data_IF_038746366204
#
_entry.id   IF_038746366204
#
_cell.length_a   1.000
_cell.length_b   1.000
_cell.length_c   1.000
_cell.angle_alpha   90.00
_cell.angle_beta   90.00
_cell.angle_gamma   90.00
#
_symmetry.space_group_name_H-M   'P 1'
#
loop_
_entity.id
_entity.type
_entity.pdbx_description
1 polymer ?
#
# COMPACT_ATOMS: atom_id res chain seq x y z
N UNK A 1 14.87 22.50 15.52
CA UNK A 1 14.78 23.75 16.30
C UNK A 1 14.38 24.90 15.40
N UNK A 2 13.34 25.64 15.56
CA UNK A 2 12.83 26.15 14.51
C UNK A 2 14.08 27.75 14.58
N UNK A 3 15.20 27.63 14.25
CA UNK A 3 15.74 28.93 14.29
C UNK A 3 15.38 29.76 14.26
N UNK A 4 14.49 30.39 12.50
CA UNK A 4 14.45 31.15 12.17
C UNK A 4 13.19 30.93 10.82
N UNK A 5 11.91 31.99 10.90
CA UNK A 5 10.99 32.16 10.35
C UNK A 5 11.26 33.60 9.39
N UNK A 6 11.10 33.44 8.09
CA UNK A 6 11.36 34.92 7.40
C UNK A 6 10.65 35.15 6.43
N UNK A 7 10.07 36.28 6.07
CA UNK A 7 9.45 36.56 4.69
C UNK A 7 10.06 36.82 3.59
N UNK A 8 9.59 36.76 2.71
CA UNK A 8 10.12 37.07 1.37
C UNK A 8 10.44 39.25 1.52
N UNK A 9 11.75 39.33 0.63
CA UNK A 9 11.99 40.74 0.80
C UNK A 9 10.86 42.03 0.78
N UNK A 10 11.11 42.68 1.56
CA UNK A 10 10.26 43.50 1.47
C UNK A 10 8.85 43.42 2.52
N UNK A 11 8.61 42.38 3.31
CA UNK A 11 8.09 41.77 4.57
C UNK A 11 8.64 41.37 5.83
N UNK A 12 7.68 41.64 6.36
CA UNK A 12 8.26 41.17 7.52
C UNK A 12 7.06 39.86 8.16
N UNK A 13 7.43 39.00 9.10
CA UNK A 13 6.66 37.87 10.11
C UNK A 13 6.82 38.37 11.30
N UNK A 14 5.36 38.24 11.52
CA UNK A 14 5.34 38.30 13.34
C UNK A 14 4.16 37.27 13.63
N UNK A 15 4.57 36.35 14.65
CA UNK A 15 3.14 35.43 15.35
C UNK A 15 2.60 36.11 16.45
N UNK A 16 1.06 35.83 16.73
CA UNK A 16 0.10 36.56 17.27
C UNK A 16 0.05 36.55 18.61
N UNK A 17 0.78 35.30 19.43
CA UNK A 17 0.85 34.99 20.14
C UNK A 17 2.45 33.99 20.72
N UNK A 18 3.20 34.82 21.06
CA UNK A 18 4.37 34.81 21.03
C UNK A 18 4.95 33.85 22.52
N UNK A 19 3.86 33.83 23.75
CA UNK A 19 4.11 32.65 24.91
C UNK A 19 4.06 31.35 24.51
N UNK A 20 3.40 31.13 23.17
CA UNK A 20 3.52 29.89 23.53
C UNK A 20 4.62 28.80 22.39
N UNK A 21 5.32 30.16 22.15
CA UNK A 21 6.39 29.57 21.30
C UNK A 21 7.62 29.56 22.26
N UNK A 22 7.56 29.06 23.74
CA UNK A 22 9.11 28.79 23.92
C UNK A 22 8.75 27.27 24.21
N UNK A 23 7.78 26.03 24.02
CA UNK A 23 7.80 24.94 24.12
C UNK A 23 6.91 24.50 22.98
N UNK A 24 7.93 24.16 21.90
CA UNK A 24 8.12 22.73 20.44
C UNK A 24 7.14 22.25 21.11
N UNK A 25 7.40 21.36 22.10
CA UNK A 25 7.04 20.35 22.31
C UNK A 25 5.20 19.90 22.45
N UNK A 26 5.41 21.04 23.59
CA UNK A 26 3.58 21.22 24.22
C UNK A 26 2.93 21.60 22.80
N UNK A 27 3.46 22.35 21.62
CA UNK A 27 2.74 22.56 20.45
C UNK A 27 2.73 22.02 19.73
N UNK A 28 3.61 20.70 19.72
CA UNK A 28 3.21 19.88 18.78
C UNK A 28 2.13 18.47 19.37
N UNK A 29 2.45 18.49 20.50
CA UNK A 29 0.86 18.14 21.30
C UNK A 29 -0.07 18.24 21.64
N UNK A 30 -0.43 19.66 21.80
CA UNK A 30 -1.62 20.09 21.22
C UNK A 30 -2.07 20.18 20.43
N UNK A 31 -1.35 19.83 19.13
CA UNK A 31 -1.53 20.39 18.13
C UNK A 31 -2.25 21.75 17.20
N UNK A 32 -2.10 22.83 18.02
CA UNK A 32 -2.76 24.36 18.35
C UNK A 32 -2.20 25.00 17.05
N UNK A 33 -2.72 25.57 15.81
CA UNK A 33 -2.46 26.22 15.35
C UNK A 33 -1.32 27.86 15.91
N UNK A 34 -0.62 27.67 15.33
CA UNK A 34 0.45 29.57 15.50
C UNK A 34 -0.24 29.96 14.55
N UNK A 35 -1.19 31.31 14.91
CA UNK A 35 -1.49 32.51 13.67
C UNK A 35 -0.67 33.04 13.86
N UNK A 36 -0.10 33.30 12.63
CA UNK A 36 1.04 34.76 12.12
C UNK A 36 0.28 35.36 11.38
N UNK A 37 1.11 36.77 10.82
CA UNK A 37 0.56 37.54 10.37
C UNK A 37 2.04 37.84 9.06
N UNK A 38 2.05 38.00 7.78
CA UNK A 38 3.32 38.80 6.94
C UNK A 38 2.63 39.88 6.54
N UNK A 39 3.45 41.00 7.02
CA UNK A 39 3.37 42.54 6.83
C UNK A 39 4.26 43.46 5.81
N UNK A 40 3.98 44.27 5.62
CA UNK A 40 4.92 45.54 4.90
C UNK A 40 4.06 46.52 5.12
N UNK A 41 4.62 48.01 4.82
CA UNK A 41 3.77 49.34 5.36
C UNK A 41 2.39 49.25 4.41
N UNK A 42 2.50 48.67 3.49
CA UNK A 42 1.21 48.90 2.65
C UNK A 42 0.16 47.49 2.85
N UNK A 43 0.59 46.23 3.07
CA UNK A 43 -0.32 44.94 3.10
C UNK A 43 0.11 44.11 4.16
N UNK A 44 -0.77 43.21 4.45
CA UNK A 44 -1.25 41.86 5.28
C UNK A 44 -1.51 40.79 4.59
N UNK A 45 -1.10 39.55 5.03
CA UNK A 45 -1.32 38.36 4.81
C UNK A 45 -1.89 37.77 6.17
N UNK A 46 -2.93 36.99 6.84
CA UNK A 46 -2.90 36.26 8.00
C UNK A 46 -2.82 34.88 8.06
N UNK A 47 -1.85 34.17 8.84
CA UNK A 47 -2.18 32.54 8.31
C UNK A 47 -2.09 31.70 9.51
N UNK A 48 -2.17 30.62 9.68
CA UNK A 48 -1.63 29.73 10.84
C UNK A 48 -0.83 28.84 10.14
N UNK A 49 0.84 29.18 11.52
CA UNK A 49 0.97 27.49 10.80
C UNK A 49 0.77 26.38 11.83
N UNK A 50 0.89 25.50 11.35
CA UNK A 50 1.26 24.16 12.24
C UNK A 50 2.76 23.38 11.98
N UNK A 51 2.71 22.92 13.19
CA UNK A 51 3.98 22.04 12.92
C UNK A 51 3.72 20.49 12.92
N UNK A 52 4.43 19.27 12.10
CA UNK A 52 4.08 18.15 11.70
C UNK A 52 5.74 17.73 12.18
N UNK A 53 5.93 16.40 12.99
CA UNK A 53 6.70 15.64 12.60
C UNK A 53 6.94 14.77 11.55
N UNK A 54 5.73 14.75 10.69
CA UNK A 54 5.79 13.65 9.35
C UNK A 54 6.67 14.73 8.19
N UNK A 55 7.01 13.69 7.35
CA UNK A 55 7.45 14.16 5.91
C UNK A 55 6.52 15.27 5.36
N UNK A 56 7.09 16.20 5.12
CA UNK A 56 6.47 17.19 3.64
C UNK A 56 6.54 17.01 2.03
N UNK A 57 5.77 16.70 1.25
CA UNK A 57 5.72 16.45 -0.10
C UNK A 57 4.84 17.73 -0.55
N UNK A 58 5.78 18.18 -1.37
CA UNK A 58 5.47 19.81 -2.38
C UNK A 58 5.30 19.01 -3.80
N UNK A 59 4.28 19.02 -4.24
CA UNK A 59 4.04 18.83 -5.80
C UNK A 59 3.10 20.18 -6.29
N UNK A 60 4.37 20.74 -7.32
CA UNK A 60 3.68 21.95 -7.68
C UNK A 60 3.64 21.94 -9.24
N UNK A 61 2.25 21.98 -10.11
CA UNK A 61 2.05 21.44 -11.24
C UNK A 61 2.65 22.90 -12.54
N UNK A 62 3.58 22.73 -13.41
CA UNK A 62 3.74 23.73 -14.00
C UNK A 62 3.00 23.65 -15.69
N UNK A 63 2.60 22.41 -15.59
CA UNK A 63 1.93 21.93 -17.44
C UNK A 63 0.93 20.73 -17.01
N UNK A 64 -0.30 20.72 -17.96
CA UNK A 64 -1.27 19.63 -17.96
C UNK A 64 -1.09 19.25 -19.24
N UNK A 65 -1.33 17.87 -19.48
CA UNK A 65 -1.37 16.89 -20.98
C UNK A 65 -2.78 16.15 -20.22
N UNK A 66 -3.53 15.79 -21.64
CA UNK A 66 -4.07 14.70 -21.98
C UNK A 66 -3.56 13.80 -23.16
N UNK A 67 -3.70 12.45 -22.15
CA UNK A 67 -3.46 11.27 -22.54
C UNK A 67 -4.38 10.94 -24.20
N UNK A 68 -4.31 10.28 -25.25
CA UNK A 68 -4.59 9.73 -26.59
C UNK A 68 -6.39 8.92 -25.91
N UNK A 69 -6.18 8.83 -24.19
CA UNK A 69 -7.48 7.78 -23.54
C UNK A 69 -8.14 9.38 -22.83
N UNK A 70 -7.75 10.23 -22.67
CA UNK A 70 -8.35 11.16 -21.87
C UNK A 70 -7.93 11.87 -20.51
N UNK A 71 -6.90 10.72 -20.00
CA UNK A 71 -6.33 11.02 -18.87
C UNK A 71 -5.47 12.09 -18.75
N UNK A 72 -6.21 12.55 -17.27
CA UNK A 72 -4.97 13.84 -17.02
C UNK A 72 -3.11 13.52 -16.86
N UNK A 73 -2.36 14.34 -17.45
CA UNK A 73 -1.32 13.74 -17.17
C UNK A 73 -0.41 15.30 -16.68
N UNK A 74 0.02 15.46 -15.65
CA UNK A 74 0.48 17.03 -15.22
C UNK A 74 2.06 16.64 -14.65
N UNK A 75 2.96 18.11 -15.21
CA UNK A 75 4.50 17.69 -15.23
C UNK A 75 4.23 18.93 -14.41
N UNK A 76 5.22 18.50 -13.45
CA UNK A 76 6.15 19.69 -12.14
C UNK A 76 7.16 19.19 -11.88
N UNK A 77 7.25 20.01 -10.68
CA UNK A 77 8.13 19.54 -9.66
C UNK A 77 8.19 19.02 -8.42
N UNK A 78 8.79 17.67 -7.86
CA UNK A 78 8.24 17.47 -6.60
C UNK A 78 9.32 18.22 -5.41
N UNK A 79 8.79 18.67 -3.96
CA UNK A 79 10.27 18.67 -3.43
C UNK A 79 9.58 18.28 -2.17
N UNK A 80 10.25 17.21 -1.57
CA UNK A 80 10.57 16.34 -0.12
C UNK A 80 11.24 16.75 1.14
N UNK A 81 10.60 17.37 1.84
CA UNK A 81 11.15 17.63 2.98
C UNK A 81 10.91 16.42 4.19
N UNK A 82 11.98 15.51 4.73
CA UNK A 82 12.02 14.44 5.41
C UNK A 82 13.43 14.24 6.36
N UNK A 83 14.40 14.85 6.47
CA UNK A 83 15.39 14.99 6.42
C UNK A 83 16.70 15.79 5.36
N UNK A 84 17.18 15.51 4.54
CA UNK A 84 17.77 16.37 3.69
C UNK A 84 16.80 16.87 2.45
N UNK A 85 16.06 18.13 2.16
CA UNK A 85 15.65 18.29 0.93
C UNK A 85 16.14 17.68 0.02
N UNK A 86 15.14 17.30 -0.72
CA UNK A 86 14.94 16.68 -2.18
C UNK A 86 14.32 17.20 -3.25
N UNK A 87 14.63 17.66 -4.22
CA UNK A 87 13.89 17.92 -5.59
C UNK A 87 13.98 17.41 -6.94
N UNK A 88 12.98 17.30 -7.51
CA UNK A 88 13.07 16.57 -8.97
C UNK A 88 12.33 17.30 -9.64
N UNK A 89 12.22 16.88 -10.93
CA UNK A 89 10.92 17.25 -11.99
C UNK A 89 10.93 15.96 -11.55
N UNK A 90 9.50 16.15 -12.07
CA UNK A 90 7.94 14.89 -12.03
C UNK A 90 7.00 15.27 -13.07
N UNK A 91 6.41 14.08 -13.26
CA UNK A 91 5.22 13.63 -14.27
C UNK A 91 4.08 12.81 -12.75
N UNK A 92 3.07 13.25 -12.48
CA UNK A 92 2.10 12.51 -11.84
C UNK A 92 0.59 12.60 -12.76
N UNK A 93 0.11 11.83 -12.07
CA UNK A 93 -1.78 11.60 -12.43
C UNK A 93 -2.18 10.67 -11.39
N UNK A 94 -3.49 11.07 -11.52
CA UNK A 94 -4.67 9.94 -11.04
C UNK A 94 -4.44 8.55 -11.23
N UNK A 95 -4.39 7.76 -10.29
CA UNK A 95 -3.96 6.19 -10.18
C UNK A 95 -5.40 5.94 -9.33
N UNK A 96 -5.65 4.27 -9.88
CA UNK A 96 -6.74 3.45 -9.33
C UNK A 96 -8.14 3.51 -10.02
N UNK A 97 -8.57 2.37 -9.65
CA UNK A 97 -10.13 2.45 -10.22
C UNK A 97 -11.31 2.40 -9.58
N UNK A 98 -11.48 1.55 -8.75
CA UNK A 98 -12.68 2.22 -7.59
C UNK A 98 -11.73 3.11 -6.87
N UNK A 99 -10.88 3.28 -6.30
CA UNK A 99 -10.01 4.63 -5.60
C UNK A 99 -10.65 6.06 -6.23
N UNK A 100 -10.75 6.21 -7.43
CA UNK A 100 -11.57 7.30 -7.85
C UNK A 100 -12.30 7.80 -7.50
N UNK A 101 -13.60 6.71 -6.66
CA UNK A 101 -14.80 7.26 -5.90
C UNK A 101 -14.44 8.09 -5.08
N UNK A 102 -13.67 8.08 -4.16
CA UNK A 102 -13.63 8.08 -3.02
C UNK A 102 -13.08 10.57 -3.11
N UNK A 103 -13.05 10.76 -1.84
CA UNK A 103 -13.49 11.94 -1.47
C UNK A 103 -11.65 12.73 -1.93
N UNK A 104 -10.90 11.88 -1.93
CA UNK A 104 -9.18 11.87 -1.94
C UNK A 104 -8.44 11.20 -3.14
N UNK A 105 -7.90 11.57 -3.71
CA UNK A 105 -7.35 10.99 -5.04
C UNK A 105 -5.79 10.24 -4.83
N UNK A 106 -5.60 9.05 -5.31
CA UNK A 106 -4.24 8.35 -5.12
C UNK A 106 -3.57 8.92 -6.81
N UNK A 107 -1.73 9.23 -6.37
CA UNK A 107 -1.59 9.35 -7.73
C UNK A 107 -0.16 8.35 -8.15
N UNK A 108 0.05 8.55 -9.30
CA UNK A 108 1.37 7.88 -9.47
C UNK A 108 1.93 9.03 -9.95
N UNK A 109 3.36 8.53 -9.27
CA UNK A 109 3.82 9.66 -9.31
C UNK A 109 5.72 9.50 -9.83
N UNK A 110 6.34 9.95 -11.46
CA UNK A 110 7.48 9.51 -11.94
C UNK A 110 8.34 10.48 -11.40
N UNK A 111 9.41 10.41 -10.80
CA UNK A 111 10.57 11.17 -10.88
C UNK A 111 11.37 11.27 -12.18
N UNK A 112 11.81 13.03 -12.44
CA UNK A 112 12.55 12.86 -14.16
C UNK A 112 13.65 14.12 -13.68
N UNK A 113 14.66 13.38 -14.71
CA UNK A 113 16.19 14.35 -15.18
C UNK A 113 15.35 15.83 -15.49
N UNK A 114 16.54 17.07 -15.52
CA UNK A 114 16.20 18.52 -16.55
C UNK A 114 15.56 17.77 -17.57
N UNK A 115 16.18 16.86 -18.61
CA UNK A 115 16.35 16.67 -19.75
C UNK A 115 13.85 15.58 -20.13
N UNK A 116 13.69 15.48 -18.95
CA UNK A 116 12.18 14.62 -18.96
C UNK A 116 12.87 13.24 -19.01
N UNK A 117 14.19 12.37 -18.62
CA UNK A 117 14.09 11.13 -18.74
C UNK A 117 14.13 10.66 -17.12
N UNK A 118 13.72 9.58 -17.13
CA UNK A 118 13.43 8.65 -15.44
C UNK A 118 14.66 8.98 -14.58
N UNK A 119 14.27 9.64 -13.34
CA UNK A 119 15.73 9.62 -12.35
C UNK A 119 15.19 8.74 -11.32
N UNK A 120 16.34 7.86 -10.65
CA UNK A 120 15.98 7.07 -9.65
C UNK A 120 16.82 7.72 -8.48
N UNK A 121 15.74 8.07 -7.18
CA UNK A 121 15.86 8.40 -6.03
C UNK A 121 15.81 7.75 -4.78
N UNK A 122 16.58 7.82 -3.67
CA UNK A 122 15.78 7.33 -2.95
C UNK A 122 15.17 8.21 -1.71
N UNK A 123 14.09 7.86 -1.61
CA UNK A 123 12.93 8.91 -0.86
C UNK A 123 12.76 8.00 0.42
N UNK A 124 12.78 9.25 1.23
CA UNK A 124 12.48 8.72 3.22
C UNK A 124 13.29 7.19 3.31
N UNK A 125 14.47 6.66 2.67
CA UNK A 125 15.43 5.83 3.33
C UNK A 125 14.54 4.64 2.15
N UNK A 126 13.82 4.61 1.37
CA UNK A 126 13.11 3.52 0.83
C UNK A 126 14.18 3.32 -0.27
N UNK A 127 14.02 2.18 -1.36
CA UNK A 127 14.73 1.95 -2.34
C UNK A 127 15.00 2.61 -3.39
N UNK A 128 15.88 3.29 -4.08
CA UNK A 128 16.23 3.98 -4.94
C UNK A 128 15.18 3.22 -5.92
N UNK A 129 14.33 4.63 -6.99
CA UNK A 129 13.18 3.83 -8.03
C UNK A 129 12.94 5.66 -8.38
N UNK A 130 12.46 5.35 -9.80
CA UNK A 130 11.62 6.42 -10.57
C UNK A 130 10.18 6.54 -10.40
N UNK A 131 9.33 5.02 -9.86
CA UNK A 131 8.08 5.51 -9.73
C UNK A 131 8.09 5.48 -8.38
N UNK A 132 7.08 6.28 -7.93
CA UNK A 132 6.54 6.14 -6.60
C UNK A 132 4.82 6.05 -7.07
N UNK A 133 4.15 5.87 -5.48
CA UNK A 133 2.62 6.16 -5.34
C UNK A 133 2.69 6.45 -4.12
N UNK A 134 1.77 7.36 -4.51
CA UNK A 134 0.81 8.28 -3.18
C UNK A 134 -0.35 7.55 -3.04
N UNK A 135 -0.19 6.99 -1.95
CA UNK A 135 -1.71 6.41 -1.47
C UNK A 135 -2.50 7.22 -0.56
N UNK A 136 -3.74 7.62 -1.09
CA UNK A 136 -4.25 8.59 -0.62
C UNK A 136 -4.91 8.40 0.91
N UNK A 137 -5.20 6.98 1.31
CA UNK A 137 -5.93 6.27 2.56
C UNK A 137 -7.33 6.94 2.90
N UNK A 138 -8.30 7.62 1.83
CA UNK A 138 -9.19 7.84 1.39
C UNK A 138 -10.25 6.81 2.28
N UNK A 139 -10.21 5.42 1.98
CA UNK A 139 -11.08 4.39 2.73
C UNK A 139 -11.28 3.97 3.67
N UNK A 140 -10.02 4.03 4.78
CA UNK A 140 -9.99 3.74 5.76
C UNK A 140 -10.12 5.15 6.62
N UNK A 141 -10.82 5.54 7.54
CA UNK A 141 -10.77 6.02 8.37
C UNK A 141 -9.66 6.41 9.50
N UNK A 142 -9.01 5.35 9.94
CA UNK A 142 -8.07 4.94 11.22
C UNK A 142 -6.88 5.62 10.14
N UNK A 143 -6.49 5.93 8.85
CA UNK A 143 -5.31 5.83 8.02
C UNK A 143 -4.71 4.83 8.72
N UNK A 144 -4.26 3.45 9.06
CA UNK A 144 -4.09 2.63 10.02
C UNK A 144 -3.53 1.47 9.33
N UNK A 145 -4.69 1.10 8.71
CA UNK A 145 -4.91 -0.45 8.27
C UNK A 145 -3.78 -0.89 7.00
N UNK A 146 -3.68 -0.17 6.01
CA UNK A 146 -3.01 -0.24 4.92
C UNK A 146 -1.67 -0.80 5.07
N UNK A 147 -1.22 0.45 6.00
CA UNK A 147 0.38 0.79 6.77
C UNK A 147 0.57 -0.71 7.48
N UNK A 148 -0.16 -0.72 8.63
CA UNK A 148 0.27 -1.81 9.75
C UNK A 148 0.24 -3.01 8.85
N UNK A 149 -0.81 -3.94 7.88
CA UNK A 149 -0.79 -4.50 6.90
C UNK A 149 0.52 -4.60 6.36
N UNK A 150 0.96 -3.73 5.51
CA UNK A 150 2.52 -3.95 4.60
C UNK A 150 3.16 -4.21 5.64
N UNK A 151 3.28 -3.20 6.59
CA UNK A 151 4.91 -3.49 7.84
C UNK A 151 4.75 -5.25 8.38
N UNK A 152 3.41 -5.33 8.23
CA UNK A 152 3.01 -6.66 9.08
C UNK A 152 3.68 -8.17 8.14
N UNK A 153 3.31 -7.56 7.22
CA UNK A 153 3.80 -8.53 5.70
C UNK A 153 5.26 -8.55 5.66
N UNK A 154 5.75 -7.06 5.94
CA UNK A 154 7.71 -7.77 5.56
C UNK A 154 7.89 -8.31 6.62
N UNK A 155 7.27 -8.33 7.88
CA UNK A 155 7.87 -8.99 8.68
C UNK A 155 7.74 -10.58 8.96
N UNK A 156 6.59 -10.80 8.25
CA UNK A 156 6.09 -12.36 8.17
C UNK A 156 6.99 -13.10 6.56
N UNK A 157 7.06 -12.26 5.47
CA UNK A 157 7.61 -12.81 4.71
C UNK A 157 9.06 -12.84 4.39
N UNK A 158 9.38 -14.03 3.55
CA UNK A 158 11.25 -13.83 2.85
C UNK A 158 11.76 -13.82 2.05
N UNK A 159 10.17 -13.28 1.12
CA UNK A 159 10.60 -12.96 -0.83
C UNK A 159 9.54 -11.78 -0.88
N UNK A 160 10.37 -11.01 -1.47
CA UNK A 160 9.94 -9.63 -1.77
C UNK A 160 9.23 -8.81 -0.79
N UNK A 161 9.41 -7.95 -0.71
CA UNK A 161 9.21 -6.36 -0.34
C UNK A 161 8.61 -5.19 -0.31
N UNK A 162 7.84 -4.86 -0.12
CA UNK A 162 7.74 -3.09 -0.48
C UNK A 162 7.02 -2.36 0.71
N UNK A 163 7.88 -0.93 0.71
CA UNK A 163 7.57 0.23 2.10
C UNK A 163 6.90 1.02 2.05
N UNK A 164 5.89 1.42 2.59
CA UNK A 164 5.84 3.18 2.81
C UNK A 164 5.53 3.59 3.68
N UNK A 165 5.88 4.97 3.67
CA UNK A 165 5.72 6.06 4.86
C UNK A 165 4.78 7.22 4.36
N UNK A 166 4.58 7.30 5.82
CA UNK A 166 3.41 8.77 6.08
C UNK A 166 4.02 10.08 5.54
N UNK A 167 3.37 10.94 5.09
CA UNK A 167 3.62 12.29 4.51
C UNK A 167 2.73 12.90 4.35
N UNK A 168 2.94 14.21 4.61
CA UNK A 168 1.86 15.20 4.25
C UNK A 168 2.00 15.80 2.72
N UNK A 169 0.89 15.86 2.34
CA UNK A 169 1.01 16.67 0.82
C UNK A 169 0.49 17.63 0.67
N UNK A 170 0.94 18.74 0.26
CA UNK A 170 0.87 19.85 -0.28
C UNK A 170 0.52 19.98 -2.37
N UNK A 171 -0.51 20.09 -2.77
CA UNK A 171 -0.61 19.84 -4.32
C UNK A 171 -1.19 21.34 -4.61
N UNK A 172 -0.14 22.32 -5.84
CA UNK A 172 -0.46 23.19 -6.28
C UNK A 172 -0.70 24.69 -5.49
N UNK A 173 0.40 24.31 -4.16
CA UNK A 173 0.41 25.62 -2.96
C UNK A 173 -0.79 25.21 -1.53
N UNK A 174 -1.47 24.32 -1.98
CA UNK A 174 -3.27 24.07 -1.14
C UNK A 174 -2.32 22.80 -0.39
N UNK A 175 -2.98 22.83 1.25
CA UNK A 175 -2.40 21.17 1.35
C UNK A 175 -3.47 20.27 1.54
N UNK A 176 -2.60 18.84 0.98
CA UNK A 176 -3.84 18.21 0.68
C UNK A 176 -4.35 16.95 1.10
N UNK A 177 -3.57 16.75 2.60
CA UNK A 177 -3.88 15.90 3.65
C UNK A 177 -2.87 15.07 3.73
N UNK A 178 -3.08 14.00 4.50
CA UNK A 178 -2.05 12.52 4.98
C UNK A 178 -2.21 11.92 3.45
N UNK A 179 -0.69 11.40 3.59
CA UNK A 179 -0.65 10.28 2.39
C UNK A 179 0.52 8.91 2.75
N UNK A 180 0.38 8.31 2.02
CA UNK A 180 1.50 7.32 2.22
C UNK A 180 2.19 7.19 1.19
N UNK A 181 3.58 7.20 0.87
CA UNK A 181 4.50 7.54 -0.02
C UNK A 181 4.79 6.13 -0.02
N UNK A 182 4.73 5.40 -1.05
CA UNK A 182 5.03 4.06 -1.24
C UNK A 182 6.02 3.42 -1.97
N UNK A 183 6.42 2.28 -2.35
CA UNK A 183 7.49 1.52 -3.15
C UNK A 183 6.57 1.19 -4.35
N UNK A 184 6.77 1.47 -5.60
CA UNK A 184 5.43 0.33 -6.75
C UNK A 184 6.07 -1.25 -6.31
N UNK A 185 5.21 -2.10 -6.65
CA UNK A 185 5.50 -3.48 -6.71
C UNK A 185 6.03 -4.04 -8.03
N UNK A 186 7.43 -4.14 -8.43
CA UNK A 186 8.12 -4.46 -10.19
C UNK A 186 9.26 -5.33 -9.21
N UNK A 187 9.71 -5.50 -10.56
CA UNK A 187 11.25 -6.84 -10.06
C UNK A 187 12.27 -6.29 -9.65
N UNK A 188 12.69 -5.09 -8.96
CA UNK A 188 12.96 -5.08 -8.03
C UNK A 188 12.87 -5.18 -6.55
N UNK A 189 11.04 -5.19 -6.25
CA UNK A 189 10.84 -5.75 -5.32
C UNK A 189 10.99 -6.96 -4.97
N UNK A 190 11.40 -7.88 -6.34
CA UNK A 190 11.70 -9.58 -6.20
C UNK A 190 12.98 -9.38 -5.64
N UNK A 191 14.05 -8.25 -5.77
CA UNK A 191 15.19 -8.51 -6.02
C UNK A 191 15.88 -9.78 -7.08
N UNK A 192 14.81 -9.83 -8.41
CA UNK A 192 15.16 -10.66 -9.86
C UNK A 192 15.16 -9.73 -10.72
N UNK A 193 15.76 -10.36 -11.67
CA UNK A 193 15.63 -10.08 -13.38
C UNK A 193 14.16 -10.32 -13.93
N UNK A 194 14.19 -9.54 -15.09
CA UNK A 194 12.99 -10.14 -15.63
C UNK A 194 13.11 -11.32 -16.87
N UNK A 195 14.02 -11.46 -16.59
CA UNK A 195 14.45 -12.84 -17.86
C UNK A 195 14.38 -13.94 -16.77
N UNK A 196 14.16 -14.11 -15.96
CA UNK A 196 14.21 -15.24 -15.07
C UNK A 196 12.79 -15.56 -14.90
N UNK A 197 12.12 -14.29 -13.91
CA UNK A 197 11.22 -14.45 -13.56
C UNK A 197 9.83 -13.71 -14.33
N UNK A 198 8.43 -13.76 -14.84
CA UNK A 198 7.40 -13.47 -14.75
C UNK A 198 6.47 -13.21 -13.20
N UNK A 199 6.06 -11.67 -13.75
CA UNK A 199 4.72 -11.51 -12.72
C UNK A 199 3.58 -11.22 -13.45
N UNK A 200 2.72 -11.96 -12.63
CA UNK A 200 1.17 -12.03 -13.11
C UNK A 200 0.37 -11.29 -11.56
N UNK A 201 -0.70 -10.42 -12.31
CA UNK A 201 -1.73 -10.27 -11.14
C UNK A 201 -2.97 -10.60 -11.21
N UNK A 202 -3.77 -10.70 -10.11
CA UNK A 202 -5.51 -10.92 -9.92
C UNK A 202 -5.89 -9.33 -10.20
N UNK A 203 -6.35 -9.48 -11.01
CA UNK A 203 -7.42 -8.02 -11.42
C UNK A 203 -8.64 -8.28 -10.88
N UNK A 204 -9.54 -9.06 -10.73
CA UNK A 204 -10.80 -9.92 -10.61
C UNK A 204 -10.68 -10.87 -9.87
N UNK A 205 -12.43 -11.20 -9.28
CA UNK A 205 -12.65 -12.24 -8.29
C UNK A 205 -12.65 -13.20 -9.10
N UNK A 206 -12.34 -14.30 -9.47
CA UNK A 206 -11.84 -15.56 -10.19
C UNK A 206 -13.75 -15.84 -11.01
N UNK A 207 -14.81 -15.58 -9.77
CA UNK A 207 -15.96 -16.13 -10.15
C UNK A 207 -16.75 -14.99 -10.95
N UNK A 208 -16.07 -13.52 -10.97
CA UNK A 208 -16.33 -12.37 -11.74
C UNK A 208 -15.97 -12.58 -13.55
N UNK A 209 -15.07 -13.27 -13.20
CA UNK A 209 -14.46 -13.58 -14.36
C UNK A 209 -15.35 -14.30 -15.53
N UNK A 210 -16.19 -15.39 -14.76
CA UNK A 210 -17.31 -16.01 -15.22
C UNK A 210 -18.19 -15.71 -15.98
N UNK A 211 -19.03 -14.25 -14.80
CA UNK A 211 -20.23 -13.54 -15.43
C UNK A 211 -19.84 -12.81 -16.57
N UNK A 212 -18.29 -12.02 -16.70
CA UNK A 212 -18.57 -10.91 -17.52
C UNK A 212 -18.36 -10.96 -18.85
N UNK A 213 -18.75 -12.70 -19.33
CA UNK A 213 -18.54 -12.98 -20.21
C UNK A 213 -18.25 -12.50 -21.89
N UNK A 214 -16.63 -11.75 -21.28
CA UNK A 214 -16.18 -10.62 -21.60
C UNK A 214 -15.09 -11.29 -22.61
N UNK A 215 -15.31 -12.12 -24.02
CA UNK A 215 -14.12 -12.77 -24.28
C UNK A 215 -12.64 -11.72 -24.23
N UNK A 216 -12.55 -10.94 -24.29
CA UNK A 216 -11.52 -10.01 -24.40
C UNK A 216 -10.76 -10.33 -22.72
N UNK A 217 -11.42 -11.41 -21.54
CA UNK A 217 -11.00 -11.24 -20.53
C UNK A 217 -9.82 -12.42 -20.57
N UNK A 218 -10.10 -13.73 -22.13
CA UNK A 218 -9.55 -15.05 -22.40
C UNK A 218 -8.93 -14.13 -23.92
N UNK A 219 -7.64 -14.90 -23.81
CA UNK A 219 -6.79 -14.51 -24.87
C UNK A 219 -5.56 -13.74 -24.45
N UNK A 220 -5.16 -15.00 -25.10
CA UNK A 220 -3.32 -14.66 -25.80
C UNK A 220 -2.73 -13.35 -25.70
N UNK A 221 -3.54 -12.65 -27.10
CA UNK A 221 -3.87 -11.17 -27.21
C UNK A 221 -3.98 -10.19 -26.56
N UNK A 222 -4.35 -10.56 -25.51
CA UNK A 222 -4.48 -9.96 -24.15
C UNK A 222 -3.94 -9.93 -23.19
N UNK A 223 -2.85 -10.61 -23.08
CA UNK A 223 -2.17 -11.07 -21.90
C UNK A 223 -2.70 -11.91 -20.59
N UNK A 224 -4.28 -12.18 -21.19
CA UNK A 224 -4.92 -12.34 -19.58
C UNK A 224 -5.39 -14.01 -19.64
N UNK A 225 -6.12 -14.44 -18.59
CA UNK A 225 -6.52 -15.80 -18.41
C UNK A 225 -7.09 -15.61 -17.17
N UNK A 226 -8.62 -15.27 -17.56
CA UNK A 226 -9.83 -15.08 -17.13
C UNK A 226 -9.22 -14.08 -15.83
N UNK A 227 -9.20 -14.34 -14.80
CA UNK A 227 -8.96 -13.18 -13.23
C UNK A 227 -7.31 -12.98 -13.40
N UNK A 228 -6.73 -13.57 -14.13
CA UNK A 228 -5.21 -13.01 -14.33
C UNK A 228 -4.34 -12.65 -15.15
N UNK A 229 -3.69 -11.60 -15.43
CA UNK A 229 -3.30 -10.72 -16.49
C UNK A 229 -1.71 -10.88 -16.49
N UNK A 230 -1.07 -10.96 -17.44
CA UNK A 230 1.05 -10.73 -17.00
C UNK A 230 0.94 -8.86 -16.90
N UNK A 231 1.44 -8.93 -16.19
CA UNK A 231 1.98 -7.70 -15.69
C UNK A 231 3.28 -7.28 -16.21
N UNK A 232 4.38 -8.25 -15.96
CA UNK A 232 5.51 -8.11 -16.58
C UNK A 232 6.03 -9.30 -17.16
N UNK A 233 6.56 -9.39 -18.24
CA UNK A 233 7.53 -10.60 -18.34
C UNK A 233 8.40 -10.06 -19.52
N UNK A 234 9.82 -10.87 -19.68
CA UNK A 234 10.95 -10.18 -21.48
C UNK A 234 9.54 -10.66 -22.27
N UNK A 235 9.56 -9.31 -23.45
CA UNK A 235 8.95 -9.42 -24.49
C UNK A 235 8.98 -10.64 -25.18
N UNK A 236 10.61 -11.24 -25.38
CA UNK A 236 10.61 -13.03 -26.04
C UNK A 236 9.94 -13.68 -25.54
N UNK A 237 9.52 -14.09 -23.58
CA UNK A 237 8.87 -14.78 -23.05
C UNK A 237 7.65 -14.53 -22.96
N UNK A 238 7.06 -13.61 -23.52
CA UNK A 238 5.81 -13.23 -23.61
C UNK A 238 4.31 -14.78 -23.75
N UNK A 239 4.76 -15.41 -24.44
CA UNK A 239 4.37 -16.99 -25.07
C UNK A 239 4.23 -17.76 -23.87
N UNK A 240 5.61 -18.04 -23.44
CA UNK A 240 5.60 -19.07 -22.33
C UNK A 240 5.34 -18.72 -21.18
N UNK A 241 5.43 -17.14 -20.73
CA UNK A 241 4.31 -16.31 -19.75
C UNK A 241 3.29 -16.97 -19.66
N UNK A 242 2.26 -16.66 -20.88
CA UNK A 242 1.22 -17.19 -21.09
C UNK A 242 1.08 -18.70 -21.06
N UNK A 243 1.65 -19.59 -21.27
CA UNK A 243 1.51 -20.70 -20.98
C UNK A 243 1.83 -21.45 -19.40
N UNK A 244 2.68 -20.87 -18.76
CA UNK A 244 2.54 -21.13 -17.33
C UNK A 244 1.45 -20.40 -16.45
N UNK A 245 1.00 -18.78 -17.02
CA UNK A 245 -0.43 -18.73 -16.43
C UNK A 245 -1.22 -19.65 -16.39
N UNK A 246 -1.58 -20.18 -17.64
CA UNK A 246 -2.60 -20.96 -18.51
C UNK A 246 -2.35 -22.50 -17.71
N UNK A 247 -1.16 -23.16 -17.25
CA UNK A 247 -0.85 -23.87 -16.59
C UNK A 247 -1.15 -23.95 -14.90
N UNK A 248 -1.15 -22.31 -14.50
CA UNK A 248 -1.46 -22.45 -13.07
C UNK A 248 -2.97 -22.33 -12.58
N UNK A 249 -3.94 -21.80 -13.87
CA UNK A 249 -4.94 -21.86 -13.67
C UNK A 249 -5.60 -23.18 -13.79
N UNK A 250 -5.16 -23.70 -14.80
CA UNK A 250 -6.00 -25.12 -15.08
C UNK A 250 -5.48 -26.21 -13.67
N UNK A 251 -4.15 -26.15 -13.23
CA UNK A 251 -3.28 -26.39 -11.58
C UNK A 251 -4.52 -26.37 -10.46
N UNK A 252 -5.34 -25.24 -10.46
CA UNK A 252 -5.86 -24.85 -9.77
C UNK A 252 -7.37 -25.23 -9.40
N UNK A 253 -8.07 -25.73 -10.94
CA UNK A 253 -8.91 -26.47 -10.93
C UNK A 253 -8.57 -28.41 -10.88
N UNK A 254 -7.88 -28.97 -10.65
CA UNK A 254 -7.11 -30.16 -10.84
C UNK A 254 -6.91 -31.03 -11.75
N UNK A 255 -6.19 -30.14 -12.70
CA UNK A 255 -6.15 -30.38 -13.96
C UNK A 255 -4.36 -30.37 -14.65
N UNK A 256 -4.33 -30.79 -15.74
CA UNK A 256 -2.76 -30.16 -16.07
C UNK A 256 -2.73 -30.42 -17.54
N UNK A 257 -2.41 -28.97 -18.15
CA UNK A 257 -2.26 -29.32 -20.02
C UNK A 257 -0.67 -29.96 -19.76
N UNK A 258 0.11 -30.32 -19.07
CA UNK A 258 1.47 -31.36 -19.53
C UNK A 258 2.69 -30.49 -20.02
N UNK A 259 2.32 -29.17 -20.28
CA UNK A 259 3.30 -28.33 -20.89
C UNK A 259 4.24 -27.62 -20.31
N UNK A 260 4.00 -27.60 -18.90
CA UNK A 260 4.77 -26.76 -17.79
C UNK A 260 4.60 -27.37 -16.31
N UNK A 261 5.54 -27.41 -15.95
CA UNK A 261 5.77 -28.07 -14.42
C UNK A 261 5.80 -26.78 -13.32
N UNK A 262 5.00 -27.02 -12.67
CA UNK A 262 4.86 -26.21 -11.36
C UNK A 262 5.02 -26.60 -10.26
N UNK A 263 6.35 -25.69 -9.56
CA UNK A 263 6.46 -26.31 -8.59
C UNK A 263 6.25 -24.89 -6.88
N UNK A 264 5.18 -25.36 -6.36
CA UNK A 264 3.99 -24.25 -5.30
C UNK A 264 5.31 -24.46 -4.30
N UNK A 265 5.66 -23.18 -3.59
CA UNK A 265 6.29 -22.70 -2.71
C UNK A 265 5.42 -22.57 -1.62
N UNK A 266 5.32 -23.95 -1.34
CA UNK A 266 4.52 -24.01 0.02
C UNK A 266 4.47 -23.32 1.04
N UNK A 267 5.77 -22.52 1.69
CA UNK A 267 6.41 -22.29 2.90
C UNK A 267 5.71 -20.52 2.37
N UNK A 268 6.18 -19.96 1.61
CA UNK A 268 5.21 -18.37 1.00
C UNK A 268 4.00 -18.82 0.69
N UNK A 269 3.17 -19.85 0.29
CA UNK A 269 1.68 -19.57 0.59
C UNK A 269 1.42 -19.97 1.53
N UNK A 270 1.73 -20.88 2.94
CA UNK A 270 1.59 -21.31 4.23
C UNK A 270 1.59 -19.71 4.72
N UNK A 271 2.39 -18.83 4.90
CA UNK A 271 2.87 -17.49 5.44
C UNK A 271 1.87 -16.14 4.65
N UNK A 272 1.57 -16.81 3.68
CA UNK A 272 0.22 -15.72 2.61
C UNK A 272 -0.41 -15.97 3.26
N UNK A 273 -1.17 -17.43 3.89
CA UNK A 273 -2.72 -17.72 4.14
C UNK A 273 -2.99 -17.21 5.51
N UNK A 274 -1.48 -17.48 6.50
CA UNK A 274 -1.10 -17.03 7.93
C UNK A 274 -1.94 -15.48 7.92
N UNK A 275 -1.24 -14.73 7.13
CA UNK A 275 -0.76 -13.70 7.29
C UNK A 275 -2.33 -13.39 6.47
N UNK A 276 -2.68 -13.04 5.65
CA UNK A 276 -4.49 -13.00 5.21
C UNK A 276 -5.02 -12.91 6.30
N UNK A 277 -5.49 -14.17 6.87
CA UNK A 277 -5.47 -14.56 8.45
C UNK A 277 -5.84 -13.59 9.45
N UNK A 278 -4.64 -13.68 9.30
CA UNK A 278 -4.29 -12.26 10.97
C UNK A 278 -4.88 -11.02 10.57
N UNK A 279 -4.86 -10.59 9.55
CA UNK A 279 -5.34 -8.81 8.97
C UNK A 279 -6.89 -9.03 8.22
N UNK A 280 -7.21 -10.27 8.00
CA UNK A 280 -8.77 -10.29 7.86
C UNK A 280 -9.19 -10.08 6.41
N UNK A 281 -7.95 -10.33 5.78
CA UNK A 281 -7.76 -9.87 4.19
C UNK A 281 -8.72 -10.73 2.76
N UNK A 282 -9.96 -10.49 3.31
CA UNK A 282 -11.04 -10.82 2.73
C UNK A 282 -10.58 -10.95 0.70
N UNK A 283 -10.52 -9.41 0.76
CA UNK A 283 -10.19 -9.01 -0.50
C UNK A 283 -9.13 -9.56 -1.01
N UNK A 284 -8.30 -10.11 0.02
CA UNK A 284 -7.10 -10.74 -0.37
C UNK A 284 -6.96 -12.34 -1.29
N UNK A 285 -8.16 -12.52 -1.35
CA UNK A 285 -7.63 -14.00 -1.29
C UNK A 285 -8.06 -14.60 -2.40
N UNK A 286 -8.50 -13.77 -3.57
CA UNK A 286 -8.50 -14.22 -5.38
C UNK A 286 -8.25 -12.98 -6.07
N UNK A 287 -8.16 -11.82 -5.43
CA UNK A 287 -7.24 -10.74 -6.29
C UNK A 287 -6.65 -9.69 -5.23
N UNK A 288 -5.97 -9.14 -5.74
CA UNK A 288 -4.74 -8.08 -5.05
C UNK A 288 -3.74 -8.80 -4.81
N UNK A 289 -3.19 -10.11 -5.65
CA UNK A 289 -2.50 -10.60 -5.91
C UNK A 289 -1.21 -10.59 -6.88
N UNK A 290 0.05 -10.69 -6.56
CA UNK A 290 1.22 -10.81 -7.40
C UNK A 290 1.00 -12.30 -7.60
N UNK A 291 1.36 -12.90 -8.51
CA UNK A 291 2.13 -14.48 -8.65
C UNK A 291 3.07 -13.97 -9.66
N UNK A 292 4.06 -14.80 -9.07
CA UNK A 292 5.61 -14.81 -9.56
C UNK A 292 5.98 -16.45 -10.14
N UNK A 293 6.32 -16.42 -10.85
CA UNK A 293 6.94 -17.82 -11.49
C UNK A 293 8.56 -17.42 -12.05
N UNK A 294 9.18 -18.29 -10.94
CA UNK A 294 10.66 -17.95 -11.41
C UNK A 294 10.83 -19.82 -12.14
N UNK A 295 11.80 -19.19 -13.15
CA UNK A 295 12.74 -20.26 -14.01
C UNK A 295 13.22 -20.78 -12.92
N UNK A 296 13.12 -22.48 -12.73
CA UNK A 296 14.16 -23.54 -12.08
C UNK A 296 14.58 -24.38 -12.84
N UNK A 297 14.30 -24.35 -14.49
CA UNK A 297 14.67 -25.25 -15.31
C UNK A 297 13.93 -25.28 -16.49
N UNK A 298 14.31 -25.95 -17.37
CA UNK A 298 13.61 -25.80 -19.02
C UNK A 298 12.28 -26.43 -18.68
N UNK A 299 11.69 -25.64 -18.81
CA UNK A 299 9.85 -25.87 -18.73
C UNK A 299 9.26 -26.22 -17.22
N UNK A 300 10.16 -25.70 -16.17
CA UNK A 300 9.76 -25.66 -14.57
C UNK A 300 9.52 -24.69 -13.74
N UNK A 301 8.99 -24.16 -13.58
CA UNK A 301 8.75 -22.91 -13.00
C UNK A 301 8.09 -22.99 -11.22
N UNK A 302 8.99 -21.91 -9.99
CA UNK A 302 8.72 -21.85 -8.89
C UNK A 302 7.63 -21.02 -8.67
N UNK A 303 6.22 -21.18 -8.31
CA UNK A 303 5.39 -20.10 -8.20
C UNK A 303 5.65 -19.95 -6.32
N UNK A 304 5.21 -18.63 -6.28
CA UNK A 304 4.47 -17.80 -5.28
C UNK A 304 4.08 -16.98 -5.71
N UNK A 305 3.39 -16.47 -4.25
CA UNK A 305 2.36 -15.08 -4.05
C UNK A 305 2.57 -14.02 -3.21
N UNK A 306 2.34 -12.79 -3.79
CA UNK A 306 2.49 -11.96 -2.53
C UNK A 306 0.94 -10.90 -2.78
N UNK A 307 0.86 -10.47 -1.69
CA UNK A 307 -0.45 -9.64 -1.17
C UNK A 307 0.04 -8.21 -1.98
N UNK A 308 -0.75 -7.50 -2.35
CA UNK A 308 -0.85 -6.04 -2.44
C UNK A 308 -2.47 -5.54 -2.35
N UNK A 309 -2.34 -4.32 -1.63
CA UNK A 309 -3.75 -3.51 -1.58
C UNK A 309 -4.37 -3.89 -0.47
N UNK A 310 -3.71 -3.20 0.55
CA UNK A 310 -4.63 -4.14 2.13
C UNK A 310 -5.07 -2.67 2.85
N UNK A 311 -6.16 -1.49 1.76
CA UNK A 311 -7.09 -0.85 2.32
C UNK A 311 -8.23 -1.74 2.68
N UNK A 312 -8.95 -2.59 2.42
CA UNK A 312 -9.76 -3.74 3.08
C UNK A 312 -9.85 -4.54 3.86
N UNK A 313 -8.92 -4.20 4.55
CA UNK A 313 -8.20 -5.04 5.94
C UNK A 313 -8.78 -4.84 7.43
N UNK A 314 -7.96 -5.55 8.45
CA UNK A 314 -9.12 -5.32 9.82
C UNK A 314 -10.07 -5.02 10.24
N UNK A 315 -11.19 -5.99 9.39
CA UNK A 315 -12.93 -5.57 9.34
C UNK A 315 -13.27 -4.83 8.95
N UNK A 316 -12.41 -3.82 8.08
CA UNK A 316 -12.89 -2.98 6.76
C UNK A 316 -13.57 -4.10 5.48
N UNK A 317 -15.09 -3.49 5.12
CA UNK A 317 -14.98 -4.31 3.93
C UNK A 317 -15.38 -3.94 2.54
N UNK A 318 -15.41 -4.58 1.59
CA UNK A 318 -15.76 -4.38 0.47
C UNK A 318 -17.40 -3.25 -0.13
N UNK A 319 -17.76 -3.34 1.40
CA UNK A 319 -18.91 -2.32 1.35
C UNK A 319 -18.84 -0.87 1.77
N UNK A 320 -17.38 -0.72 2.36
CA UNK A 320 -16.84 0.12 3.05
C UNK A 320 -17.57 0.52 4.79
N UNK A 321 -17.63 -0.51 5.22
CA UNK A 321 -18.06 -0.97 6.28
C UNK A 321 -16.87 -1.75 7.03
N UNK A 322 -17.21 -1.11 8.17
CA UNK A 322 -16.32 -2.48 9.35
C UNK A 322 -16.93 -2.90 10.26
N UNK A 323 -16.86 -4.54 10.03
CA UNK A 323 -17.59 -5.37 10.67
C UNK A 323 -16.86 -6.12 12.12
N UNK A 324 -17.02 -5.82 13.02
CA UNK A 324 -16.62 -6.05 14.34
C UNK A 324 -16.70 -7.63 14.67
N UNK A 325 -17.41 -8.04 13.81
CA UNK A 325 -17.82 -10.00 13.85
C UNK A 325 -16.58 -10.67 13.09
N UNK A 326 -16.34 -9.83 11.99
CA UNK A 326 -15.48 -10.71 10.91
C UNK A 326 -14.06 -10.99 11.57
N UNK A 327 -13.63 -10.54 12.83
CA UNK A 327 -12.64 -11.46 13.79
C UNK A 327 -12.93 -12.75 13.33
N UNK A 328 -13.98 -13.49 13.12
CA UNK A 328 -14.29 -15.29 12.92
C UNK A 328 -14.25 -15.82 11.48
N UNK A 329 -13.95 -14.55 10.58
CA UNK A 329 -14.28 -15.27 9.34
C UNK A 329 -13.56 -16.06 8.99
N UNK A 330 -13.59 -17.09 7.76
CA UNK A 330 -12.51 -18.38 7.44
C UNK A 330 -11.78 -17.64 6.11
N UNK A 331 -10.86 -17.11 6.47
CA UNK A 331 -10.00 -16.92 5.48
C UNK A 331 -8.96 -18.25 4.66
N UNK A 332 -9.14 -18.12 3.35
CA UNK A 332 -8.29 -19.13 2.88
C UNK A 332 -8.39 -18.56 1.37
N UNK A 333 -6.70 -18.61 1.00
CA UNK A 333 -6.32 -18.32 -0.35
C UNK A 333 -6.46 -19.19 -1.32
N UNK A 334 -6.83 -19.43 -2.90
CA UNK A 334 -7.47 -20.18 -3.84
C UNK A 334 -6.82 -21.47 -3.66
N UNK A 335 -5.10 -20.99 -3.55
CA UNK A 335 -3.88 -21.86 -3.76
C UNK A 335 -4.03 -23.35 -2.72
N UNK A 336 -4.10 -22.32 -1.38
CA UNK A 336 -4.44 -23.03 -0.04
C UNK A 336 -5.67 -24.03 -0.34
N UNK A 337 -6.58 -23.76 -0.69
CA UNK A 337 -7.89 -24.35 -1.23
C UNK A 337 -7.25 -25.69 -2.08
N UNK A 338 -6.83 -25.22 -3.05
CA UNK A 338 -5.91 -26.26 -4.29
C UNK A 338 -5.22 -27.38 -3.15
N UNK A 339 -4.14 -26.84 -2.66
CA UNK A 339 -3.37 -27.87 -1.48
C UNK A 339 -4.27 -28.68 -0.51
N UNK A 340 -5.26 -27.98 0.09
CA UNK A 340 -6.48 -28.56 1.01
C UNK A 340 -6.91 -29.70 0.36
N UNK A 341 -6.95 -29.40 -0.78
CA UNK A 341 -8.27 -31.02 -1.76
C UNK A 341 -6.87 -31.98 -2.27
N UNK A 342 -5.97 -31.55 -2.62
CA UNK A 342 -4.51 -32.60 -3.27
C UNK A 342 -3.87 -33.40 -1.82
N UNK A 343 -3.72 -32.28 -0.79
CA UNK A 343 -2.55 -32.70 0.36
C UNK A 343 -3.12 -31.85 1.43
N UNK A 344 -4.30 -32.75 1.81
CA UNK A 344 -4.84 -31.97 2.89
C UNK A 344 -4.27 -32.33 4.74
N UNK A 345 -3.44 -33.84 4.89
CA UNK A 345 -2.79 -33.27 5.91
C UNK A 345 -1.31 -32.79 6.32
N UNK A 346 -0.58 -32.98 4.57
CA UNK A 346 0.54 -32.32 4.93
C UNK A 346 0.19 -31.01 4.79
N UNK A 347 -0.88 -30.28 4.13
CA UNK A 347 -1.19 -28.72 4.23
C UNK A 347 -1.51 -28.07 5.69
N UNK A 348 -2.67 -28.65 6.06
CA UNK A 348 -3.05 -28.85 7.79
C UNK A 348 -1.48 -28.74 8.39
N UNK A 349 -0.97 -29.30 9.01
CA UNK A 349 0.94 -29.89 9.11
C UNK A 349 1.18 -28.45 8.86
N UNK A 350 1.61 -28.23 7.89
CA UNK A 350 2.65 -26.43 7.28
C UNK A 350 2.08 -25.39 7.62
N UNK A 351 0.49 -25.42 8.07
CA UNK A 351 -0.21 -24.35 8.46
C UNK A 351 0.01 -23.86 9.86
N UNK A 352 -0.27 -24.93 10.23
CA UNK A 352 -0.07 -24.96 11.61
C UNK A 352 1.40 -24.81 12.33
N UNK A 353 2.16 -25.19 11.76
CA UNK A 353 3.61 -24.93 12.01
C UNK A 353 4.21 -24.01 11.45
N UNK A 354 4.18 -23.00 10.66
CA UNK A 354 3.89 -21.84 10.36
C UNK A 354 3.41 -20.59 11.12
N UNK A 355 1.79 -20.95 11.49
CA UNK A 355 1.47 -20.35 12.58
C UNK A 355 1.83 -20.29 14.10
N UNK A 356 2.75 -21.36 15.06
CA UNK A 356 3.52 -21.26 15.65
C UNK A 356 4.12 -21.03 15.97
N UNK A 357 5.03 -20.84 14.76
CA UNK A 357 6.18 -20.00 14.51
C UNK A 357 6.32 -18.74 14.71
N UNK A 358 5.09 -17.74 14.24
CA UNK A 358 5.02 -16.79 14.01
C UNK A 358 3.73 -15.77 15.52
N UNK A 359 2.86 -17.04 16.29
CA UNK A 359 2.28 -16.90 17.57
C UNK A 359 3.17 -16.59 18.09
N UNK A 360 4.42 -16.65 18.40
CA UNK A 360 5.17 -16.07 19.67
C UNK A 360 6.45 -15.38 19.83
N UNK A 361 6.15 -14.51 18.32
CA UNK A 361 7.14 -13.45 18.01
C UNK A 361 6.50 -12.45 17.15
N UNK A 362 5.89 -12.36 16.41
CA UNK A 362 4.96 -11.23 14.89
C UNK A 362 3.75 -11.16 15.55
N UNK A 363 3.05 -12.43 15.75
CA UNK A 363 1.69 -12.45 15.61
C UNK A 363 1.08 -12.52 17.13
N UNK A 364 1.49 -12.03 18.15
CA UNK A 364 0.91 -12.26 19.28
C UNK A 364 0.58 -10.80 19.33
N UNK A 365 -0.43 -10.44 20.56
CA UNK A 365 -1.24 -9.77 20.94
C UNK A 365 0.26 -8.31 21.16
N UNK A 366 0.50 -8.08 22.54
CA UNK A 366 1.67 -6.91 22.63
C UNK A 366 2.58 -6.44 21.03
N UNK A 367 3.08 -7.10 20.79
CA UNK A 367 3.87 -6.75 18.84
C UNK A 367 2.71 -6.37 18.26
N UNK A 368 1.57 -6.77 18.04
CA UNK A 368 0.41 -5.97 17.08
C UNK A 368 -0.37 -4.79 17.63
N UNK A 369 -0.43 -5.16 18.71
CA UNK A 369 -0.70 -3.25 19.40
C UNK A 369 0.11 -2.30 19.86
N UNK A 370 1.59 -2.61 20.22
CA UNK A 370 2.69 -1.90 20.05
C UNK A 370 2.46 -1.02 18.35
N UNK A 371 2.65 -1.73 17.72
CA UNK A 371 2.51 -1.47 15.78
C UNK A 371 1.29 -0.42 15.68
N UNK A 372 0.29 -0.71 16.27
CA UNK A 372 -0.69 0.07 16.24
C UNK A 372 -0.73 1.21 16.68
N UNK A 373 -0.27 1.07 17.98
CA UNK A 373 0.34 2.39 18.96
C UNK A 373 1.33 3.05 18.22
N UNK A 374 2.12 2.78 17.78
CA UNK A 374 3.13 3.36 16.67
C UNK A 374 3.10 3.99 15.67
N UNK A 375 1.66 3.51 15.13
CA UNK A 375 0.94 4.02 13.52
C UNK A 375 0.13 5.20 14.45
N UNK A 376 -0.75 5.10 15.42
CA UNK A 376 -1.25 5.93 15.97
C UNK A 376 -0.69 7.19 16.07
N UNK A 377 0.28 7.23 17.11
CA UNK A 377 1.43 8.23 17.43
C UNK A 377 1.96 9.24 15.65
N UNK A 378 1.82 8.43 15.33
CA UNK A 378 2.10 9.20 13.97
C UNK A 378 1.78 10.29 13.22
N UNK A 379 0.37 9.80 13.35
CA UNK A 379 -0.65 10.21 12.90
C UNK A 379 -1.42 11.80 13.49
N UNK A 380 -2.40 10.90 14.60
CA UNK A 380 -2.71 11.51 15.61
C UNK A 380 -1.94 12.00 16.55
N UNK A 381 -0.61 12.47 17.04
CA UNK A 381 0.20 13.15 18.01
C UNK A 381 0.92 14.18 16.91
N UNK A 382 0.74 13.97 15.75
CA UNK A 382 1.52 14.92 14.72
C UNK A 382 0.47 15.57 14.45
N UNK A 383 -0.49 15.25 14.57
CA UNK A 383 -1.83 16.34 14.53
C UNK A 383 -2.26 16.12 12.37
N UNK A 384 -1.79 14.78 11.90
CA UNK A 384 -2.03 15.41 11.20
C UNK A 384 -3.31 14.46 10.45
N UNK A 385 -3.87 13.73 10.91
CA UNK A 385 -5.07 13.06 11.07
C UNK A 385 -6.48 14.24 11.17
N UNK A 386 -6.36 14.91 12.67
CA UNK A 386 -6.61 16.81 12.66
C UNK A 386 -7.01 17.30 11.00
N UNK A 387 -5.14 17.90 11.20
CA UNK A 387 -5.44 18.76 9.37
C UNK A 387 -5.92 17.89 8.08
N UNK A 388 -6.03 16.69 8.09
CA UNK A 388 -6.90 16.02 7.50
C UNK A 388 -7.94 16.15 7.18
N UNK A 389 -8.95 15.90 8.61
CA UNK A 389 -10.09 15.87 8.42
C UNK A 389 -10.77 17.23 8.33
N UNK A 390 -9.92 18.45 8.90
CA UNK A 390 -9.71 19.82 8.78
C UNK A 390 -10.03 20.31 6.96
N UNK A 391 -9.71 19.55 6.06
CA UNK A 391 -8.88 20.30 4.89
C UNK A 391 -10.40 19.35 4.01
N UNK A 392 -10.68 18.28 4.29
CA UNK A 392 -11.31 17.23 3.46
C UNK A 392 -12.84 17.46 4.46
N UNK A 393 -13.18 18.27 5.71
CA UNK A 393 -14.26 18.42 6.13
C UNK A 393 -15.29 16.63 6.73
N UNK A 394 -13.77 15.98 6.97
CA UNK A 394 -14.22 14.94 7.97
C UNK A 394 -14.12 15.14 9.47
N UNK A 395 -14.65 13.95 10.06
CA UNK A 395 -14.95 14.34 11.68
C UNK A 395 -14.61 12.71 12.01
N UNK A 396 -13.58 11.81 11.30
CA UNK A 396 -13.52 10.41 11.57
C UNK A 396 -12.24 10.37 12.17
N UNK A 397 -11.69 8.90 12.57
CA UNK A 397 -10.53 8.23 13.12
C UNK A 397 -10.25 7.42 14.30
N UNK A 398 -10.14 8.34 14.99
CA UNK A 398 -9.48 7.86 16.98
C UNK A 398 -10.42 7.00 17.26
N UNK A 399 -11.80 6.50 17.23
CA UNK A 399 -12.68 5.83 17.51
C UNK A 399 -12.62 4.02 16.53
N UNK A 400 -11.83 4.22 15.12
CA UNK A 400 -11.38 3.09 14.59
C UNK A 400 -10.43 2.15 14.92
N UNK A 401 -9.45 3.28 15.26
CA UNK A 401 -8.23 2.58 16.15
C UNK A 401 -8.39 1.89 17.18
N UNK A 402 -9.42 1.80 17.81
CA UNK A 402 -9.53 1.00 19.07
C UNK A 402 -10.47 -0.27 18.36
N UNK A 403 -11.58 -0.11 17.42
CA UNK A 403 -11.80 -1.61 16.63
C UNK A 403 -10.76 -2.41 16.46
N UNK A 404 -9.95 -1.70 15.38
CA UNK A 404 -8.73 -2.57 15.06
C UNK A 404 -8.35 -3.00 16.16
N UNK A 405 -7.69 -2.18 17.23
CA UNK A 405 -7.09 -2.95 18.44
C UNK A 405 -7.92 -4.27 18.96
N UNK A 406 -9.71 -4.34 19.21
CA UNK A 406 -10.09 -5.08 19.54
C UNK A 406 -10.21 -6.39 18.57
N UNK A 407 -10.49 -6.04 17.21
CA UNK A 407 -10.47 -7.04 15.96
C UNK A 407 -9.15 -8.02 16.56
N UNK A 408 -7.79 -6.85 16.71
CA UNK A 408 -6.88 -7.74 16.51
C UNK A 408 -6.78 -8.87 17.95
N UNK A 409 -7.26 -8.33 19.24
CA UNK A 409 -7.53 -9.82 20.14
C UNK A 409 -8.74 -10.90 19.75
N UNK A 410 -9.50 -10.82 19.36
CA UNK A 410 -10.45 -11.68 19.16
C UNK A 410 -9.87 -12.44 17.93
N UNK A 411 -9.22 -11.93 16.77
CA UNK A 411 -8.55 -12.51 15.97
C UNK A 411 -7.65 -13.80 16.48
N UNK A 412 -7.02 -13.18 17.25
CA UNK A 412 -5.79 -14.31 17.64
C UNK A 412 -6.42 -15.20 18.39
N UNK A 413 -7.46 -14.89 19.51
CA UNK A 413 -7.77 -16.42 19.65
C UNK A 413 -8.41 -17.28 19.19
N UNK A 414 -9.19 -16.51 17.86
CA UNK A 414 -9.93 -17.18 17.01
C UNK A 414 -9.10 -18.34 16.01
N UNK A 415 -7.46 -17.76 15.89
CA UNK A 415 -6.67 -18.15 15.33
C UNK A 415 -5.99 -19.17 15.91
N UNK A 416 -5.91 -18.97 17.21
CA UNK A 416 -5.30 -20.31 18.28
C UNK A 416 -6.00 -21.36 17.68
N UNK A 417 -7.44 -21.58 18.68
CA UNK A 417 -8.56 -22.29 18.53
C UNK A 417 -8.01 -23.07 17.01
N UNK A 418 -8.49 -22.24 15.66
CA UNK A 418 -8.62 -22.91 14.62
C UNK A 418 -7.58 -23.72 14.06
N UNK A 419 -6.01 -22.79 13.84
CA UNK A 419 -4.79 -23.94 13.56
C UNK A 419 -4.43 -24.94 14.83
N UNK A 420 -4.52 -24.61 16.10
CA UNK A 420 -4.47 -25.80 17.11
C UNK A 420 -5.77 -26.94 16.83
N UNK A 421 -6.45 -26.63 15.82
CA UNK A 421 -7.55 -28.03 16.00
C UNK A 421 -6.81 -29.10 14.88
N UNK A 422 -5.87 -28.50 13.87
CA UNK A 422 -5.48 -29.45 12.54
C UNK A 422 -4.61 -30.68 13.19
#
# INVERSE_FOLDING_TARGET
MLDKITASEGYEVAFLDIGELENFDTMLQEMKPLPFIIYNETSYCKGNAFFTSLPIMILDTYTTEYDGEGEELRYGEMTLFGGSAIASPCEFHIRGVSSRSYYKMSYKLNLLDENGVKNQESLLGMREDDDWILRSLASDESKIREKLATDLWNEINSFGSYHMKYIELFLDGTYWGLYALQEPFDFKTLQSTSEDTMLYKTCTWPGEALFLNNMEMFGRNNLRCGDIEIDKAHKENLDLAYDVMEEYKYLLGGKSLEKIQLDLDNENLYRLNIFLSTIIGVDNTGKNQYIIANSIGSSKFKIRKLPWDFDMTFGLMVDDRVHEDAFSSFIEDETISYLMSVEPDETKAGLRETYNAFSTTVLNEEHLLEQVDQLYCAIYESGAQMRENIAWKQDVGEGQVEVIKQLIRRRLIWMDEYYNSF
#
